data_IF_463451864043
#
_entry.id   IF_463451864043
#
_cell.length_a   1.000
_cell.length_b   1.000
_cell.length_c   1.000
_cell.angle_alpha   90.00
_cell.angle_beta   90.00
_cell.angle_gamma   90.00
#
_symmetry.space_group_name_H-M   'P 1'
#
loop_
_entity.id
_entity.type
_entity.pdbx_description
1 polymer ?
#
# COMPACT_ATOMS: atom_id res chain seq x y z
N UNK A 1 -15.33 -2.06 95.62
CA UNK A 1 -16.01 -2.49 94.52
C UNK A 1 -16.09 -1.20 94.10
N UNK A 2 -16.09 -0.30 93.11
CA UNK A 2 -16.26 0.83 92.09
C UNK A 2 -16.59 0.51 90.96
N UNK A 3 -17.44 0.75 90.35
CA UNK A 3 -17.73 0.82 89.14
C UNK A 3 -17.54 1.96 88.50
N UNK A 4 -16.45 2.38 87.17
CA UNK A 4 -16.15 3.45 86.73
C UNK A 4 -17.05 3.41 85.33
N UNK A 5 -17.68 4.27 84.87
CA UNK A 5 -18.73 4.35 83.61
C UNK A 5 -17.64 5.35 82.84
N UNK A 6 -17.36 4.90 81.53
CA UNK A 6 -16.84 5.76 80.76
C UNK A 6 -17.57 6.20 79.92
N UNK A 7 -18.14 7.95 79.70
CA UNK A 7 -18.49 8.28 78.40
C UNK A 7 -17.49 8.63 77.25
N UNK A 8 -18.48 7.63 76.20
CA UNK A 8 -17.81 8.24 75.02
C UNK A 8 -18.53 9.17 74.20
N UNK A 9 -17.43 10.46 74.49
CA UNK A 9 -17.79 11.22 73.12
C UNK A 9 -17.66 11.06 71.47
N UNK A 10 -18.94 11.27 71.11
CA UNK A 10 -18.84 10.83 69.49
C UNK A 10 -18.34 12.16 69.01
N UNK A 11 -17.39 12.39 68.49
CA UNK A 11 -16.81 12.99 67.78
C UNK A 11 -17.14 12.87 66.00
N UNK A 12 -18.27 13.80 65.60
CA UNK A 12 -18.97 13.87 64.43
C UNK A 12 -18.07 14.74 63.39
N UNK A 13 -17.41 14.07 62.76
CA UNK A 13 -16.01 14.30 61.39
C UNK A 13 -17.16 14.57 60.26
N UNK A 14 -17.20 15.69 60.09
CA UNK A 14 -18.17 16.65 58.89
C UNK A 14 -16.39 16.19 58.17
N UNK A 15 -16.77 15.36 56.70
CA UNK A 15 -16.23 14.63 55.67
C UNK A 15 -16.45 16.01 54.14
N UNK A 16 -15.51 16.34 53.70
CA UNK A 16 -15.56 17.33 53.06
C UNK A 16 -15.28 16.57 51.87
N UNK A 17 -16.54 16.45 50.94
CA UNK A 17 -17.06 15.99 49.88
C UNK A 17 -16.04 17.01 48.56
N UNK A 18 -15.15 16.67 48.18
CA UNK A 18 -14.01 17.31 47.61
C UNK A 18 -14.16 16.56 46.18
N UNK A 19 -15.23 17.47 45.12
CA UNK A 19 -15.69 17.31 43.52
C UNK A 19 -14.12 17.34 43.22
N UNK A 20 -13.24 15.85 43.07
CA UNK A 20 -12.75 15.50 41.77
C UNK A 20 -13.35 15.31 40.82
N UNK A 21 -12.86 16.49 39.99
CA UNK A 21 -12.73 15.87 38.24
C UNK A 21 -12.14 15.17 37.98
N UNK A 22 -12.96 13.59 38.06
CA UNK A 22 -11.89 12.40 37.22
C UNK A 22 -11.99 13.03 35.82
N UNK A 23 -10.60 13.87 35.60
CA UNK A 23 -10.02 13.83 33.97
C UNK A 23 -10.49 11.90 33.47
N UNK A 24 -11.05 11.69 32.66
CA UNK A 24 -10.95 10.59 31.94
C UNK A 24 -10.02 10.88 31.20
N UNK A 25 -9.07 10.58 30.78
CA UNK A 25 -8.00 11.07 30.06
C UNK A 25 -8.42 9.56 29.04
N UNK A 26 -8.92 9.29 28.03
CA UNK A 26 -9.15 8.37 27.49
C UNK A 26 -7.31 7.90 26.90
N UNK A 27 -7.14 7.44 27.38
CA UNK A 27 -5.58 6.77 26.81
C UNK A 27 -5.60 6.02 25.50
N UNK A 28 -5.09 6.24 24.85
CA UNK A 28 -5.70 5.75 23.26
C UNK A 28 -4.03 4.87 23.42
N UNK A 29 -5.00 3.29 23.63
CA UNK A 29 -4.08 2.28 23.53
C UNK A 29 -3.87 1.45 22.36
N UNK A 30 -2.47 1.00 21.83
CA UNK A 30 -2.14 0.78 20.63
C UNK A 30 -2.80 -0.91 21.12
N UNK A 31 -2.99 -1.48 19.86
CA UNK A 31 -4.00 -2.75 19.59
C UNK A 31 -3.07 -3.66 19.56
N UNK A 32 -3.23 -4.87 20.06
CA UNK A 32 -2.08 -6.15 20.19
C UNK A 32 -2.69 -7.25 19.32
N UNK A 33 -2.16 -7.74 18.35
CA UNK A 33 -3.06 -8.66 16.88
C UNK A 33 -2.13 -10.33 17.57
N UNK A 34 -2.71 -11.05 17.31
CA UNK A 34 -2.53 -12.78 17.44
C UNK A 34 -2.92 -13.24 16.12
N UNK A 35 -2.43 -14.33 15.37
CA UNK A 35 -2.44 -15.69 14.69
C UNK A 35 -3.69 -15.94 14.56
N UNK A 36 -4.25 -16.21 14.24
CA UNK A 36 -5.81 -17.89 14.82
C UNK A 36 -5.00 -19.07 14.88
N UNK A 37 -5.93 -19.39 15.67
CA UNK A 37 -5.62 -20.98 16.11
C UNK A 37 -6.67 -21.81 16.05
N UNK A 38 -7.13 -21.68 14.93
CA UNK A 38 -8.53 -22.88 14.78
C UNK A 38 -7.90 -23.75 13.63
N UNK A 39 -8.39 -24.64 13.94
CA UNK A 39 -8.19 -26.03 13.08
C UNK A 39 -8.10 -26.15 11.65
N UNK A 40 -8.96 -25.35 10.80
CA UNK A 40 -8.88 -24.82 9.69
C UNK A 40 -7.94 -24.37 8.88
N UNK A 41 -6.88 -23.56 10.13
CA UNK A 41 -5.66 -23.00 9.59
C UNK A 41 -3.99 -24.28 9.09
N UNK A 42 -4.84 -25.52 9.71
CA UNK A 42 -3.76 -26.53 9.87
C UNK A 42 -3.72 -27.38 8.46
N UNK A 43 -5.16 -26.46 7.78
CA UNK A 43 -5.64 -28.09 6.46
C UNK A 43 -4.67 -26.87 5.44
N UNK A 44 -3.83 -27.84 4.64
CA UNK A 44 -2.44 -27.76 3.80
C UNK A 44 -3.52 -27.58 2.11
N UNK A 45 -3.61 -26.72 2.02
CA UNK A 45 -4.26 -26.60 0.35
C UNK A 45 -3.35 -26.98 -0.59
N UNK A 46 -3.80 -28.26 -1.90
CA UNK A 46 -2.03 -28.59 -2.36
C UNK A 46 -2.14 -28.28 -4.05
N UNK A 47 -2.86 -27.31 -4.42
CA UNK A 47 -3.43 -27.02 -6.05
C UNK A 47 -4.16 -25.64 -5.77
N UNK A 48 -3.95 -24.66 -7.04
CA UNK A 48 -5.18 -23.21 -6.96
C UNK A 48 -6.14 -23.94 -7.38
N UNK A 49 -7.02 -23.67 -7.57
CA UNK A 49 -8.70 -23.88 -8.19
C UNK A 49 -8.84 -22.75 -9.47
N UNK A 50 -8.11 -23.43 -10.30
CA UNK A 50 -7.82 -22.63 -11.88
C UNK A 50 -8.91 -22.20 -12.31
N UNK A 51 -9.96 -23.75 -12.07
CA UNK A 51 -11.32 -23.41 -13.11
C UNK A 51 -12.15 -22.59 -11.71
N UNK A 52 -12.11 -22.77 -10.98
CA UNK A 52 -13.04 -21.54 -10.06
C UNK A 52 -11.86 -20.12 -10.82
N UNK A 53 -10.51 -20.03 -10.57
CA UNK A 53 -10.17 -18.39 -11.18
C UNK A 53 -10.65 -18.41 -12.62
N UNK A 54 -11.09 -18.90 -13.87
CA UNK A 54 -11.49 -18.43 -14.47
C UNK A 54 -12.74 -18.30 -14.80
N UNK A 55 -14.04 -19.57 -14.51
CA UNK A 55 -15.57 -19.37 -14.85
C UNK A 55 -15.75 -17.94 -13.78
N UNK A 56 -16.09 -17.90 -12.23
CA UNK A 56 -16.76 -17.51 -11.28
C UNK A 56 -15.82 -16.48 -10.30
N UNK A 57 -16.48 -15.56 -10.13
CA UNK A 57 -15.93 -14.91 -8.62
C UNK A 57 -16.42 -15.80 -7.53
N UNK A 58 -15.49 -16.10 -6.91
CA UNK A 58 -15.59 -16.93 -5.57
C UNK A 58 -16.16 -15.49 -4.54
N UNK A 59 -17.23 -16.39 -3.44
CA UNK A 59 -17.41 -15.28 -2.75
C UNK A 59 -16.57 -16.04 -1.57
N UNK A 60 -16.12 -16.55 -1.61
CA UNK A 60 -15.09 -16.52 -0.13
C UNK A 60 -13.62 -16.92 -0.38
N UNK A 61 -12.20 -15.91 -0.12
CA UNK A 61 -10.98 -16.21 -0.68
C UNK A 61 -10.17 -17.56 -0.75
N UNK A 62 -10.64 -18.49 0.08
CA UNK A 62 -10.46 -19.98 0.09
C UNK A 62 -10.86 -20.26 -0.76
N UNK A 63 -12.08 -20.58 -1.53
CA UNK A 63 -12.22 -20.93 -2.45
C UNK A 63 -11.10 -21.35 -3.73
N UNK A 64 -10.52 -20.40 -4.18
CA UNK A 64 -9.49 -20.45 -5.13
C UNK A 64 -8.24 -21.23 -4.55
N UNK A 65 -8.00 -21.33 -2.78
CA UNK A 65 -6.60 -22.04 -2.85
C UNK A 65 -5.65 -21.39 -3.20
N UNK A 66 -5.40 -20.35 -3.27
CA UNK A 66 -3.95 -19.83 -3.86
C UNK A 66 -2.84 -19.56 -2.33
N UNK A 67 -3.39 -19.90 -0.74
CA UNK A 67 -2.88 -20.21 -0.01
C UNK A 67 -2.33 -21.74 0.12
N UNK A 68 -1.55 -21.70 1.13
CA UNK A 68 -1.10 -23.11 1.80
C UNK A 68 -2.01 -23.30 2.92
N UNK A 69 -2.28 -22.27 3.82
CA UNK A 69 -3.02 -22.29 4.77
C UNK A 69 -3.92 -20.86 4.33
N UNK A 70 -5.22 -21.88 3.98
CA UNK A 70 -6.14 -20.64 4.21
C UNK A 70 -6.28 -19.63 5.49
N UNK A 71 -5.90 -19.47 6.55
CA UNK A 71 -5.83 -18.32 7.47
C UNK A 71 -4.58 -17.10 7.30
N UNK A 72 -3.39 -17.91 6.44
CA UNK A 72 -2.47 -16.77 6.31
C UNK A 72 -1.91 -17.09 4.93
N UNK A 73 -2.55 -15.48 4.53
CA UNK A 73 -2.15 -15.33 2.75
C UNK A 73 -0.84 -14.77 2.74
N UNK A 74 0.09 -14.35 3.91
CA UNK A 74 1.43 -14.22 3.93
C UNK A 74 2.61 -14.70 3.96
N UNK A 75 2.42 -15.90 4.11
CA UNK A 75 3.37 -17.13 3.77
C UNK A 75 4.13 -17.77 2.93
N UNK A 76 3.07 -18.53 2.55
CA UNK A 76 3.31 -19.76 1.32
C UNK A 76 2.50 -19.51 0.30
N UNK A 77 2.13 -19.52 -1.13
CA UNK A 77 1.62 -19.77 -2.10
C UNK A 77 1.39 -21.50 -2.56
N UNK A 78 -0.05 -21.65 -3.10
CA UNK A 78 0.39 -22.69 -3.30
C UNK A 78 0.32 -23.12 -5.39
N UNK A 79 0.96 -23.82 -5.53
CA UNK A 79 0.93 -24.24 -6.97
C UNK A 79 2.41 -23.55 -7.14
N UNK A 80 2.44 -22.64 -8.29
CA UNK A 80 3.85 -21.86 -8.46
C UNK A 80 3.62 -20.14 -8.20
N UNK A 81 2.96 -20.07 -7.21
CA UNK A 81 2.26 -18.34 -6.61
C UNK A 81 3.93 -18.34 -5.79
N UNK A 82 4.64 -17.12 -6.49
CA UNK A 82 6.04 -16.73 -5.77
C UNK A 82 5.37 -15.23 -5.14
N UNK A 83 6.07 -15.33 -3.93
CA UNK A 83 6.19 -14.15 -3.15
C UNK A 83 6.84 -13.25 -3.81
N UNK A 84 6.81 -11.82 -3.75
CA UNK A 84 7.89 -10.64 -4.38
C UNK A 84 6.98 -9.24 -3.24
N UNK A 85 7.97 -8.37 -3.83
CA UNK A 85 7.99 -7.30 -3.32
C UNK A 85 8.25 -5.88 -4.15
N UNK A 86 8.36 -4.82 -4.21
CA UNK A 86 9.04 -3.82 -5.09
C UNK A 86 9.69 -2.64 -3.72
N UNK A 87 10.98 -2.43 -5.08
CA UNK A 87 11.42 -1.64 -4.15
C UNK A 87 11.55 -0.46 -3.57
N UNK A 88 10.07 0.13 -4.12
CA UNK A 88 9.31 1.24 -3.77
C UNK A 88 8.12 1.35 -3.69
N UNK A 89 7.71 0.62 -2.63
CA UNK A 89 5.96 0.89 -2.18
C UNK A 89 4.68 1.38 -2.82
N UNK A 90 3.87 1.58 -2.88
CA UNK A 90 2.88 2.52 -3.37
C UNK A 90 2.28 2.47 -1.83
N UNK A 91 1.91 3.75 -1.43
CA UNK A 91 1.55 3.72 -0.18
C UNK A 91 0.12 3.72 0.93
N UNK A 92 -0.18 3.21 1.02
CA UNK A 92 -1.49 2.62 1.46
C UNK A 92 -1.85 3.01 3.15
N UNK A 93 -1.85 3.95 3.78
CA UNK A 93 -1.83 3.97 5.46
C UNK A 93 -0.84 3.42 5.90
N UNK A 94 0.33 2.94 6.14
CA UNK A 94 0.97 2.37 6.77
C UNK A 94 1.37 0.93 6.77
N UNK A 95 -0.08 0.50 6.22
CA UNK A 95 -0.19 -0.96 6.19
C UNK A 95 0.60 -2.03 5.40
N UNK A 96 1.28 -2.75 6.15
CA UNK A 96 2.06 -4.17 5.59
C UNK A 96 1.58 -4.78 3.76
N UNK A 97 2.36 -4.98 2.61
CA UNK A 97 1.77 -5.62 2.15
C UNK A 97 2.00 -6.95 1.64
N UNK A 98 1.73 -7.81 1.46
CA UNK A 98 2.19 -9.63 1.29
C UNK A 98 1.54 -9.70 -0.02
N UNK A 99 2.22 -9.82 -1.25
CA UNK A 99 2.36 -9.97 -2.76
C UNK A 99 2.71 -11.19 -3.08
N UNK A 100 1.60 -11.81 -4.06
CA UNK A 100 2.03 -13.18 -4.79
C UNK A 100 1.69 -12.98 -6.24
N UNK A 101 2.82 -13.18 -6.80
CA UNK A 101 2.14 -13.51 -8.47
C UNK A 101 2.19 -15.15 -8.87
N UNK A 102 0.86 -15.52 -9.39
CA UNK A 102 0.73 -16.77 -9.76
C UNK A 102 0.44 -16.43 -11.25
N UNK A 103 1.18 -17.43 -12.04
CA UNK A 103 1.41 -18.03 -13.57
C UNK A 103 0.65 -19.42 -13.95
N UNK A 104 -0.36 -19.39 -14.39
CA UNK A 104 -1.21 -21.06 -14.83
C UNK A 104 0.52 -21.94 -15.36
N UNK A 105 -0.17 -23.36 -15.37
CA UNK A 105 1.09 -23.76 -15.72
C UNK A 105 1.02 -24.42 -17.29
N UNK A 106 2.03 -24.47 -17.48
CA UNK A 106 2.68 -24.47 -18.84
C UNK A 106 2.69 -22.95 -19.66
N UNK A 107 2.08 -21.84 -18.90
CA UNK A 107 2.12 -20.45 -19.54
C UNK A 107 3.38 -19.79 -18.73
N UNK A 108 3.61 -18.41 -19.25
CA UNK A 108 4.71 -17.37 -18.75
C UNK A 108 4.17 -16.32 -19.27
N UNK A 109 4.98 -15.22 -18.30
CA UNK A 109 4.70 -13.91 -18.71
C UNK A 109 5.38 -13.50 -19.41
N UNK A 110 5.57 -12.37 -20.00
CA UNK A 110 6.42 -11.50 -20.87
C UNK A 110 7.32 -10.55 -20.44
N UNK A 111 8.49 -10.36 -20.39
CA UNK A 111 9.49 -8.79 -20.17
C UNK A 111 8.31 -8.17 -20.99
N UNK A 112 7.96 -6.61 -20.38
CA UNK A 112 7.71 -5.47 -20.85
C UNK A 112 8.97 -4.48 -20.93
N UNK A 113 9.74 -3.88 -21.22
CA UNK A 113 10.84 -2.93 -20.96
C UNK A 113 9.89 -1.12 -20.56
N UNK A 114 10.15 -0.78 -19.54
CA UNK A 114 9.67 0.47 -18.53
C UNK A 114 7.84 0.07 -18.11
N UNK A 115 7.01 -0.64 -18.32
CA UNK A 115 6.18 -0.79 -18.20
C UNK A 115 5.86 -2.45 -17.62
N UNK A 116 4.39 -2.24 -16.94
CA UNK A 116 4.49 -3.82 -16.65
C UNK A 116 3.79 -5.01 -17.14
N UNK A 117 4.90 -6.33 -16.97
CA UNK A 117 4.96 -7.17 -17.53
C UNK A 117 3.66 -7.51 -18.13
N UNK A 118 3.21 -8.27 -19.49
CA UNK A 118 2.41 -9.08 -19.81
C UNK A 118 2.29 -10.75 -18.93
N UNK A 119 0.93 -10.57 -19.01
CA UNK A 119 0.51 -11.93 -18.21
C UNK A 119 -0.01 -13.24 -18.77
N UNK A 120 0.21 -14.00 -19.12
CA UNK A 120 -1.49 -14.72 -19.84
C UNK A 120 -2.80 -14.83 -19.14
N UNK A 121 -3.36 -15.86 -19.91
CA UNK A 121 -5.02 -15.85 -19.11
C UNK A 121 -4.42 -16.76 -17.83
N UNK A 122 -5.53 -16.15 -17.06
CA UNK A 122 -5.54 -16.86 -16.04
C UNK A 122 -4.75 -16.48 -14.53
N UNK A 123 -3.48 -15.70 -14.97
CA UNK A 123 -2.51 -15.21 -14.39
C UNK A 123 -3.13 -14.41 -12.70
N UNK A 124 -2.68 -14.25 -11.87
CA UNK A 124 -3.47 -13.55 -10.40
C UNK A 124 -2.03 -13.07 -10.05
N UNK A 125 -2.82 -11.96 -9.69
CA UNK A 125 -1.75 -10.93 -8.55
C UNK A 125 -2.15 -10.53 -7.27
N UNK A 126 -1.91 -11.49 -6.00
CA UNK A 126 -2.63 -10.86 -5.00
C UNK A 126 -2.01 -9.70 -4.06
N UNK A 127 -2.65 -9.47 -3.40
CA UNK A 127 -1.98 -8.05 -2.55
C UNK A 127 -2.93 -8.17 -1.02
N UNK A 128 -2.50 -8.87 -0.07
CA UNK A 128 -2.69 -8.67 0.99
C UNK A 128 -2.45 -7.81 1.84
N UNK A 129 -3.48 -6.86 2.32
CA UNK A 129 -2.97 -5.42 3.01
C UNK A 129 -3.01 -5.34 4.78
N UNK A 130 -2.31 -5.78 5.23
CA UNK A 130 -2.22 -5.43 6.79
C UNK A 130 -1.74 -4.54 7.91
N UNK A 131 -2.41 -4.13 8.86
CA UNK A 131 -2.30 -2.98 9.41
C UNK A 131 -1.14 -3.55 10.89
N UNK A 132 -0.03 -3.30 10.81
CA UNK A 132 1.10 -3.39 11.76
C UNK A 132 0.12 -2.45 13.32
N UNK A 133 0.59 -3.18 14.74
CA UNK A 133 0.43 -2.28 15.74
C UNK A 133 1.17 -0.86 15.87
N UNK A 134 2.51 -1.43 15.55
CA UNK A 134 3.51 -0.01 15.03
C UNK A 134 4.48 -0.38 14.07
N UNK A 135 4.35 0.74 13.38
CA UNK A 135 5.41 0.65 11.92
C UNK A 135 6.71 0.06 11.58
N UNK A 136 7.76 -0.11 13.48
CA UNK A 136 8.62 -0.67 13.77
C UNK A 136 8.44 -1.98 13.64
N UNK A 137 7.47 -2.59 14.21
CA UNK A 137 6.65 -4.23 14.58
C UNK A 137 5.84 -4.48 13.37
N UNK A 138 6.41 -5.47 12.32
CA UNK A 138 5.94 -5.67 11.34
C UNK A 138 5.46 -7.59 11.31
N UNK A 139 4.99 -8.09 10.57
CA UNK A 139 4.74 -9.59 10.31
C UNK A 139 3.84 -9.85 10.84
N UNK A 140 2.89 -11.14 10.10
CA UNK A 140 2.23 -11.86 10.07
C UNK A 140 1.28 -11.72 11.81
N UNK A 141 1.64 -12.16 13.00
CA UNK A 141 2.14 -12.69 14.44
C UNK A 141 1.16 -11.28 14.99
N UNK A 142 1.58 -9.90 14.40
CA UNK A 142 1.60 -8.96 15.31
C UNK A 142 0.71 -7.81 14.40
N UNK A 143 0.37 -8.17 13.58
CA UNK A 143 -0.43 -7.58 12.23
C UNK A 143 -2.01 -8.10 12.17
N UNK A 144 -2.89 -7.17 12.05
CA UNK A 144 -4.07 -7.50 11.82
C UNK A 144 -4.49 -7.25 10.45
N UNK A 145 -4.69 -8.45 9.78
CA UNK A 145 -5.12 -8.51 8.50
C UNK A 145 -6.31 -8.09 8.05
N UNK A 146 -6.20 -7.13 7.16
CA UNK A 146 -7.50 -6.32 6.79
C UNK A 146 -8.43 -6.74 5.79
N UNK A 147 -7.51 -6.79 4.41
CA UNK A 147 -7.87 -7.30 3.25
C UNK A 147 -7.47 -7.78 2.09
N UNK A 148 -7.46 -8.53 1.20
CA UNK A 148 -6.99 -9.19 0.39
C UNK A 148 -7.04 -8.71 -0.88
N UNK A 149 -6.43 -8.28 -2.01
CA UNK A 149 -6.95 -7.71 -3.41
C UNK A 149 -6.39 -8.90 -4.30
N UNK A 150 -7.03 -8.89 -5.14
CA UNK A 150 -7.09 -10.12 -6.38
C UNK A 150 -7.19 -9.33 -7.62
N UNK A 151 -6.41 -9.35 -8.76
CA UNK A 151 -6.01 -8.90 -9.89
C UNK A 151 -6.12 -9.74 -10.68
N UNK A 152 -7.04 -10.39 -11.08
CA UNK A 152 -7.22 -11.77 -12.06
C UNK A 152 -7.41 -11.49 -13.83
N UNK A 153 -6.21 -12.22 -14.00
CA UNK A 153 -6.45 -12.14 -15.65
C UNK A 153 -7.87 -13.12 -16.52
N UNK A 154 -8.65 -12.24 -16.77
CA UNK A 154 -9.51 -12.76 -17.67
C UNK A 154 -9.52 -12.61 -19.16
N UNK A 155 -10.20 -13.34 -20.06
CA UNK A 155 -10.19 -12.96 -21.63
C UNK A 155 -10.85 -11.78 -21.76
N UNK A 156 -11.89 -11.10 -21.20
CA UNK A 156 -11.66 -9.71 -21.60
C UNK A 156 -10.87 -8.35 -20.59
N UNK A 157 -9.55 -8.88 -20.01
CA UNK A 157 -8.60 -8.28 -19.33
C UNK A 157 -8.88 -8.13 -18.34
N UNK A 158 -7.65 -7.56 -17.25
CA UNK A 158 -8.06 -8.14 -15.94
C UNK A 158 -9.48 -7.23 -15.32
N UNK A 159 -9.50 -7.71 -14.19
CA UNK A 159 -10.15 -7.65 -12.92
C UNK A 159 -9.97 -7.50 -11.64
N UNK A 160 -10.47 -6.67 -10.85
CA UNK A 160 -10.25 -6.51 -9.51
C UNK A 160 -11.25 -7.12 -8.42
N UNK A 161 -10.79 -7.64 -7.64
CA UNK A 161 -11.37 -7.95 -6.52
C UNK A 161 -11.33 -8.04 -5.05
N UNK A 162 -11.85 -7.69 -4.60
CA UNK A 162 -11.19 -7.17 -2.85
C UNK A 162 -12.80 -8.49 -1.77
N UNK A 163 -11.36 -8.93 -0.88
CA UNK A 163 -12.11 -9.78 -0.19
C UNK A 163 -11.54 -9.08 1.34
N UNK A 164 -12.48 -9.08 1.88
CA UNK A 164 -12.43 -8.67 3.47
C UNK A 164 -12.29 -9.41 4.51
N UNK A 165 -11.14 -9.59 5.51
CA UNK A 165 -10.69 -10.77 6.41
C UNK A 165 -12.26 -10.56 7.61
N UNK A 166 -12.64 -11.74 8.00
CA UNK A 166 -13.44 -11.80 8.99
C UNK A 166 -12.85 -11.95 10.56
N UNK A 167 -13.45 -11.20 11.65
CA UNK A 167 -12.82 -11.00 12.86
C UNK A 167 -12.08 -12.06 13.14
N UNK A 168 -12.38 -13.75 13.05
CA UNK A 168 -11.51 -14.56 13.39
C UNK A 168 -9.98 -14.71 12.71
N UNK A 169 -10.15 -14.20 11.84
CA UNK A 169 -9.34 -14.30 10.38
C UNK A 169 -8.81 -15.83 9.43
N UNK A 170 -10.18 -16.27 9.43
CA UNK A 170 -10.29 -17.49 9.25
C UNK A 170 -10.17 -17.63 7.60
N UNK A 171 -11.12 -16.81 7.00
CA UNK A 171 -11.09 -16.52 5.87
C UNK A 171 -11.60 -14.96 5.85
N UNK A 172 -11.77 -14.81 3.85
CA UNK A 172 -12.24 -13.71 3.72
C UNK A 172 -13.41 -13.60 3.14
N UNK A 173 -14.05 -12.73 3.06
CA UNK A 173 -15.59 -11.96 2.18
C UNK A 173 -15.32 -11.50 0.53
N UNK A 174 -15.72 -11.59 -0.18
CA UNK A 174 -16.04 -10.88 -0.97
C UNK A 174 -16.60 -9.56 -0.70
N UNK A 175 -16.20 -8.50 -1.33
CA UNK A 175 -16.99 -6.81 -0.78
C UNK A 175 -16.92 -6.30 -1.98
N UNK A 176 -18.34 -5.61 -2.78
CA UNK A 176 -18.07 -4.77 -3.92
C UNK A 176 -18.03 -3.21 -3.24
N UNK A 177 -18.92 -3.16 -2.78
CA UNK A 177 -19.02 -1.80 -1.78
C UNK A 177 -17.98 -0.86 -1.06
N UNK A 178 -16.86 -1.72 -0.99
CA UNK A 178 -16.00 -1.48 -0.32
C UNK A 178 -16.38 -1.62 1.93
N UNK A 179 -15.72 -1.11 2.03
CA UNK A 179 -15.38 -1.18 3.58
C UNK A 179 -14.78 -0.25 4.58
N UNK A 180 -14.57 0.21 5.76
CA UNK A 180 -13.89 1.09 6.22
C UNK A 180 -13.76 0.27 7.57
N UNK A 181 -12.40 0.16 8.09
CA UNK A 181 -11.45 -0.51 9.67
C UNK A 181 -11.11 0.83 10.59
N UNK A 182 -11.23 1.06 11.64
CA UNK A 182 -11.00 1.89 12.68
C UNK A 182 -9.87 1.46 12.94
N UNK A 183 -8.47 2.71 12.96
CA UNK A 183 -7.39 2.20 12.94
C UNK A 183 -6.82 2.85 13.78
N UNK A 184 -5.65 2.45 14.50
CA UNK A 184 -4.87 2.80 15.68
C UNK A 184 -3.47 2.68 15.43
N UNK A 185 -2.48 3.12 14.98
CA UNK A 185 -1.12 3.10 14.40
C UNK A 185 -0.21 3.78 15.38
N UNK A 186 1.01 3.32 16.22
CA UNK A 186 1.98 3.28 16.60
C UNK A 186 3.04 3.96 15.17
N UNK A 187 3.41 5.31 15.75
CA UNK A 187 4.50 5.76 14.44
C UNK A 187 5.03 6.73 14.92
N UNK A 188 6.62 6.03 15.25
CA UNK A 188 7.65 6.76 15.68
C UNK A 188 6.90 6.96 17.23
N UNK A 189 7.13 8.01 17.93
CA UNK A 189 6.43 8.80 19.18
C UNK A 189 5.16 9.18 19.18
N UNK A 190 4.72 9.08 17.82
CA UNK A 190 3.21 9.76 17.31
C UNK A 190 2.40 8.40 17.62
N UNK A 191 0.92 8.50 17.97
CA UNK A 191 -0.17 7.42 17.47
C UNK A 191 -0.86 8.10 16.41
N UNK A 192 -1.14 7.44 15.68
CA UNK A 192 -2.45 7.90 14.50
C UNK A 192 -3.45 7.45 14.71
N UNK A 193 -4.45 7.88 14.69
CA UNK A 193 -5.74 7.31 14.66
C UNK A 193 -6.56 8.02 13.25
N UNK A 194 -7.00 6.84 12.56
CA UNK A 194 -7.29 7.18 10.98
C UNK A 194 -8.92 5.96 10.69
N UNK A 195 -9.43 6.20 9.74
CA UNK A 195 -10.48 5.12 9.23
C UNK A 195 -9.64 4.99 8.11
N UNK A 196 -9.39 3.66 7.90
CA UNK A 196 -8.85 3.08 6.86
C UNK A 196 -9.46 2.13 6.08
N UNK A 197 -10.01 2.85 4.72
CA UNK A 197 -10.70 2.59 3.52
C UNK A 197 -10.65 1.18 2.67
N UNK A 198 -11.63 0.30 2.75
CA UNK A 198 -11.26 -0.63 1.66
C UNK A 198 -11.94 -0.26 0.79
N UNK A 199 -11.50 0.07 -0.76
CA UNK A 199 -12.00 0.26 -2.08
C UNK A 199 -13.74 -0.28 -2.12
N UNK A 200 -14.22 0.62 -3.03
CA UNK A 200 -14.99 -0.04 -3.86
C UNK A 200 -14.70 -0.84 -5.39
N UNK A 201 -15.44 -1.82 -5.58
CA UNK A 201 -15.08 -2.44 -6.67
C UNK A 201 -14.86 -1.49 -7.86
N UNK A 202 -15.80 -0.21 -7.96
CA UNK A 202 -15.81 0.88 -8.83
C UNK A 202 -14.43 1.33 -9.03
N UNK A 203 -13.80 2.11 -7.34
CA UNK A 203 -12.43 2.77 -7.21
C UNK A 203 -11.19 2.31 -7.72
N UNK A 204 -11.73 0.98 -7.34
CA UNK A 204 -10.10 0.09 -8.33
C UNK A 204 -9.84 0.98 -9.70
N UNK A 205 -10.83 1.25 -10.58
CA UNK A 205 -10.62 1.87 -11.99
C UNK A 205 -10.13 2.97 -12.02
N UNK A 206 -9.95 4.23 -10.80
CA UNK A 206 -9.84 5.01 -10.66
C UNK A 206 -8.02 5.17 -11.07
N UNK A 207 -7.46 4.11 -10.49
CA UNK A 207 -5.99 4.36 -10.51
C UNK A 207 -5.58 2.89 -11.43
N UNK A 208 -6.48 2.08 -12.03
CA UNK A 208 -5.94 1.12 -12.87
C UNK A 208 -6.34 0.93 -13.99
N UNK A 209 -7.05 2.36 -14.51
CA UNK A 209 -7.76 2.65 -15.20
C UNK A 209 -6.65 3.32 -17.03
N UNK A 210 -6.13 2.32 -17.75
CA UNK A 210 -5.08 2.96 -18.53
C UNK A 210 -6.50 3.31 -20.35
N UNK A 211 -6.13 4.38 -20.80
CA UNK A 211 -6.42 4.45 -21.73
C UNK A 211 -5.66 4.18 -23.24
N UNK A 212 -5.82 3.40 -24.01
CA UNK A 212 -5.34 2.35 -25.21
C UNK A 212 -5.12 3.76 -26.42
N UNK A 213 -6.63 4.20 -26.38
CA UNK A 213 -6.77 4.85 -27.69
C UNK A 213 -7.60 6.09 -27.03
N UNK A 214 -8.67 6.92 -28.11
CA UNK A 214 -9.68 7.40 -27.73
C UNK A 214 -11.10 7.24 -27.39
N UNK A 215 -11.41 5.88 -28.01
CA UNK A 215 -12.53 5.36 -27.40
C UNK A 215 -12.27 3.88 -26.60
N UNK A 216 -11.09 3.49 -26.30
CA UNK A 216 -11.01 2.16 -25.74
C UNK A 216 -9.80 2.41 -24.90
N UNK A 217 -10.05 1.57 -23.21
CA UNK A 217 -9.73 1.38 -22.11
C UNK A 217 -9.52 0.08 -21.55
N UNK A 218 -8.29 -0.48 -21.22
CA UNK A 218 -8.29 -1.38 -20.47
C UNK A 218 -7.30 -0.87 -18.72
N UNK A 219 -8.20 -2.10 -17.64
CA UNK A 219 -7.85 -2.43 -17.04
C UNK A 219 -5.87 -2.55 -16.57
N UNK A 220 -4.72 -1.63 -16.19
CA UNK A 220 -3.56 -2.71 -16.02
C UNK A 220 -3.00 -2.63 -14.70
N UNK A 221 -2.08 -3.25 -14.46
CA UNK A 221 -1.17 -3.53 -13.27
C UNK A 221 -0.45 -2.33 -13.21
N UNK A 222 -0.09 -1.73 -11.31
CA UNK A 222 0.52 -0.86 -11.28
C UNK A 222 2.36 -1.56 -11.45
N UNK A 223 2.51 -2.54 -10.11
CA UNK A 223 3.71 -2.83 -9.32
C UNK A 223 4.50 -3.36 -10.06
N UNK A 224 3.98 -4.62 -11.20
CA UNK A 224 5.06 -5.31 -11.49
C UNK A 224 5.79 -4.74 -12.84
N UNK A 225 6.34 -3.61 -12.84
CA UNK A 225 7.33 -3.62 -13.60
C UNK A 225 9.26 -3.69 -13.38
N UNK A 226 9.70 -3.85 -14.35
CA UNK A 226 11.55 -4.19 -13.82
C UNK A 226 12.14 -3.44 -13.08
N UNK A 227 12.07 -2.37 -13.13
CA UNK A 227 12.46 -1.41 -12.14
C UNK A 227 12.04 -1.31 -10.78
N UNK A 228 11.03 -1.70 -10.44
CA UNK A 228 10.62 -2.10 -8.72
C UNK A 228 10.68 -3.70 -8.51
N UNK A 229 11.19 -4.48 -9.69
CA UNK A 229 11.17 -5.79 -9.44
C UNK A 229 12.78 -6.01 -9.50
N UNK A 230 13.64 -5.48 -10.03
CA UNK A 230 14.77 -5.86 -10.56
C UNK A 230 16.17 -5.04 -8.82
N UNK A 231 15.08 -6.01 -7.81
CA UNK A 231 15.93 -6.21 -6.43
C UNK A 231 16.05 -7.41 -6.08
N UNK A 232 16.70 -7.72 -5.25
CA UNK A 232 16.60 -8.97 -4.14
C UNK A 232 15.45 -9.15 -3.22
N UNK A 233 14.58 -10.66 -3.03
CA UNK A 233 14.24 -11.16 -2.45
C UNK A 233 14.45 -12.48 -1.61
N UNK A 234 14.40 -12.19 -0.38
CA UNK A 234 14.76 -13.26 0.84
C UNK A 234 13.43 -14.13 0.40
N UNK A 235 13.54 -15.71 -0.51
CA UNK A 235 12.68 -16.36 -0.85
C UNK A 235 13.25 -17.49 0.58
N UNK A 236 12.47 -18.78 0.52
CA UNK A 236 13.08 -19.31 1.52
C UNK A 236 14.20 -20.27 1.13
N UNK A 237 14.32 -20.33 -0.03
CA UNK A 237 15.12 -20.91 -0.91
C UNK A 237 16.96 -20.18 -0.77
N UNK A 238 16.53 -18.80 -0.30
CA UNK A 238 17.72 -18.07 -0.15
C UNK A 238 17.81 -16.55 -0.45
N UNK A 239 18.51 -15.91 -0.45
CA UNK A 239 18.17 -14.84 -1.08
C UNK A 239 18.53 -14.42 -2.94
N UNK A 240 17.50 -13.87 -3.53
CA UNK A 240 17.93 -14.02 -4.96
C UNK A 240 17.15 -13.11 -5.94
N UNK A 241 17.47 -12.41 -7.32
CA UNK A 241 16.85 -11.06 -7.62
C UNK A 241 15.34 -11.87 -8.16
N UNK A 242 14.58 -10.99 -7.83
CA UNK A 242 13.52 -11.14 -8.33
C UNK A 242 12.82 -11.31 -9.63
N UNK A 243 13.64 -10.67 -10.26
CA UNK A 243 13.08 -11.48 -12.46
C UNK A 243 13.83 -12.44 -12.31
N UNK A 244 15.25 -12.60 -11.73
CA UNK A 244 15.73 -13.93 -11.88
C UNK A 244 14.92 -15.27 -11.52
N UNK A 245 14.71 -15.11 -10.34
CA UNK A 245 13.65 -15.72 -9.83
C UNK A 245 12.40 -16.46 -10.52
N UNK A 246 11.63 -15.30 -11.13
CA UNK A 246 10.79 -15.75 -12.22
C UNK A 246 10.59 -16.11 -13.43
N UNK A 247 12.15 -15.75 -13.83
CA UNK A 247 12.73 -16.65 -15.10
C UNK A 247 13.18 -18.25 -14.54
N UNK A 248 13.65 -18.40 -13.53
CA UNK A 248 14.11 -20.03 -13.30
C UNK A 248 12.86 -20.35 -12.61
N UNK A 249 11.63 -20.01 -12.30
CA UNK A 249 10.55 -20.79 -11.81
C UNK A 249 9.53 -20.84 -13.03
N UNK A 250 10.53 -20.22 -13.87
CA UNK A 250 9.01 -20.83 -15.25
C UNK A 250 8.06 -19.46 -15.64
N UNK A 251 7.91 -18.42 -14.47
CA UNK A 251 6.87 -17.34 -14.50
C UNK A 251 6.55 -16.55 -15.27
N UNK A 252 8.20 -16.01 -15.97
CA UNK A 252 8.24 -15.30 -17.01
C UNK A 252 9.36 -15.82 -18.23
N UNK A 253 9.06 -15.67 -19.08
CA UNK A 253 9.62 -15.86 -20.16
C UNK A 253 11.17 -15.26 -20.44
N UNK A 254 12.21 -16.25 -20.42
CA UNK A 254 13.83 -15.62 -20.69
C UNK A 254 13.95 -15.01 -21.96
N UNK A 255 13.17 -14.66 -22.73
CA UNK A 255 13.57 -14.15 -24.06
C UNK A 255 12.82 -12.72 -23.76
N UNK A 256 13.87 -11.77 -24.21
CA UNK A 256 13.94 -10.54 -24.22
C UNK A 256 14.13 -10.00 -22.72
N UNK A 257 14.73 -10.65 -21.96
CA UNK A 257 14.49 -10.33 -20.55
C UNK A 257 16.39 -9.98 -20.66
N UNK A 258 16.69 -8.52 -20.50
CA UNK A 258 18.36 -7.98 -20.66
C UNK A 258 18.81 -8.71 -19.25
N UNK A 259 20.04 -8.35 -19.24
CA UNK A 259 21.16 -8.77 -18.07
C UNK A 259 20.52 -8.01 -16.87
N UNK A 260 21.06 -8.59 -15.48
CA UNK A 260 20.57 -7.88 -14.48
C UNK A 260 21.37 -6.36 -14.19
N UNK A 261 22.12 -5.98 -14.86
CA UNK A 261 22.68 -4.82 -14.52
C UNK A 261 22.19 -3.63 -15.77
N UNK A 262 21.10 -4.26 -16.54
CA UNK A 262 21.22 -3.59 -18.23
C UNK A 262 19.62 -3.29 -17.70
N UNK A 263 19.06 -3.81 -16.74
CA UNK A 263 17.37 -3.07 -16.22
C UNK A 263 17.18 -2.14 -15.70
N UNK A 264 15.98 -1.50 -15.91
CA UNK A 264 16.01 -0.24 -14.73
C UNK A 264 15.79 -1.01 -13.50
N UNK A 265 16.36 -0.11 -12.22
CA UNK A 265 16.29 -0.36 -11.29
C UNK A 265 15.83 0.97 -10.16
N UNK A 266 14.81 1.08 -9.75
CA UNK A 266 14.39 2.22 -8.75
C UNK A 266 15.10 2.24 -7.60
N UNK A 267 15.52 3.28 -7.17
CA UNK A 267 16.23 3.56 -5.52
C UNK A 267 15.35 2.79 -4.84
N UNK A 268 16.00 2.23 -3.69
CA UNK A 268 14.92 1.76 -3.05
C UNK A 268 14.65 2.50 -1.70
N UNK A 269 13.22 2.73 -1.42
CA UNK A 269 12.34 3.99 -0.70
C UNK A 269 11.12 3.08 0.44
N UNK A 270 11.59 3.57 1.48
CA UNK A 270 10.05 2.37 2.27
C UNK A 270 10.09 3.36 3.64
N UNK A 271 9.42 2.98 4.21
CA UNK A 271 8.61 3.91 5.96
C UNK A 271 9.55 3.86 6.82
N UNK A 272 11.42 3.42 6.63
CA UNK A 272 12.24 3.30 7.70
C UNK A 272 13.24 4.06 7.58
N UNK A 273 13.43 4.68 6.25
CA UNK A 273 14.51 5.20 5.52
C UNK A 273 14.51 6.82 5.77
N UNK A 274 15.71 7.69 7.03
CA UNK A 274 15.59 8.45 7.43
C UNK A 274 15.75 9.14 5.84
N UNK A 275 14.71 10.52 5.39
CA UNK A 275 15.05 10.71 4.14
C UNK A 275 16.17 11.71 3.67
N UNK A 276 16.64 12.34 5.57
CA UNK A 276 18.24 13.04 5.37
C UNK A 276 19.63 12.64 4.99
N UNK A 277 19.47 11.25 5.00
CA UNK A 277 20.36 10.06 4.79
C UNK A 277 20.42 9.93 3.17
N UNK A 278 19.24 10.13 2.47
CA UNK A 278 19.99 10.02 1.03
C UNK A 278 20.36 10.45 0.61
N UNK A 279 21.90 10.66 -0.16
CA UNK A 279 22.67 11.25 -0.96
C UNK A 279 22.08 12.30 -2.08
N UNK A 280 22.48 13.83 -1.76
CA UNK A 280 21.93 14.89 -2.89
C UNK A 280 22.35 14.29 -4.70
N UNK A 281 22.84 13.29 -4.33
CA UNK A 281 23.06 12.74 -5.66
C UNK A 281 21.81 11.88 -6.32
N UNK A 282 21.00 10.87 -5.13
CA UNK A 282 20.23 10.18 -5.29
C UNK A 282 19.22 10.67 -5.03
N UNK A 283 19.12 11.63 -4.42
CA UNK A 283 17.59 12.33 -4.05
C UNK A 283 16.79 12.59 -5.08
N UNK A 284 16.84 12.88 -6.23
CA UNK A 284 16.18 13.34 -7.55
C UNK A 284 15.85 12.24 -7.75
N UNK A 285 16.42 11.09 -8.49
CA UNK A 285 16.00 10.02 -8.72
C UNK A 285 15.29 9.42 -7.66
N UNK A 286 15.32 9.15 -5.92
CA UNK A 286 14.12 8.40 -5.50
C UNK A 286 12.76 9.06 -5.30
N UNK A 287 12.97 10.32 -5.25
CA UNK A 287 12.16 11.37 -5.12
C UNK A 287 11.02 10.80 -6.25
N UNK A 288 11.77 11.14 -7.72
CA UNK A 288 10.66 10.95 -9.01
C UNK A 288 10.08 9.28 -9.11
N UNK A 289 11.50 8.43 -8.60
CA UNK A 289 10.56 6.64 -8.42
C UNK A 289 9.20 6.92 -7.11
N UNK A 290 9.56 7.81 -5.90
CA UNK A 290 8.24 7.48 -5.39
C UNK A 290 6.73 7.94 -5.86
N UNK A 291 7.09 9.11 -6.78
CA UNK A 291 6.30 10.05 -7.17
C UNK A 291 5.61 8.81 -8.30
N UNK A 292 6.17 8.50 -9.08
CA UNK A 292 5.95 7.52 -10.32
C UNK A 292 4.86 6.18 -9.51
N UNK A 293 5.51 5.75 -8.66
CA UNK A 293 5.13 4.45 -8.04
C UNK A 293 3.46 4.96 -7.40
N UNK A 294 3.69 6.03 -6.88
CA UNK A 294 2.16 6.83 -6.11
C UNK A 294 1.45 7.81 -7.31
N UNK A 295 1.93 8.41 -7.86
CA UNK A 295 0.76 9.15 -8.62
C UNK A 295 1.09 9.03 -10.26
N UNK A 296 2.33 8.36 -10.68
CA UNK A 296 2.30 7.86 -12.02
C UNK A 296 1.52 7.36 -13.14
N UNK A 297 0.67 6.07 -12.42
CA UNK A 297 -0.54 5.53 -13.03
C UNK A 297 -1.78 6.41 -13.32
N UNK A 298 -1.81 7.06 -12.87
CA UNK A 298 -3.03 8.60 -13.04
C UNK A 298 -2.67 9.97 -13.95
N UNK A 299 -1.41 9.93 -13.34
CA UNK A 299 -0.32 11.38 -14.00
C UNK A 299 0.84 10.81 -14.99
N UNK A 300 -0.18 10.18 -16.00
CA UNK A 300 0.14 10.20 -17.28
C UNK A 300 -0.41 10.27 -18.52
N UNK A 301 -0.20 10.34 -19.66
CA UNK A 301 -0.84 10.24 -21.24
C UNK A 301 -2.35 9.70 -21.14
N UNK A 302 -1.90 8.36 -20.69
CA UNK A 302 -3.14 6.76 -20.70
C UNK A 302 -3.75 7.02 -19.55
N UNK A 303 -3.08 7.86 -18.63
CA UNK A 303 -3.64 7.51 -16.92
C UNK A 303 -5.24 8.64 -17.00
N UNK A 304 -5.96 8.40 -15.54
CA UNK A 304 -7.14 8.99 -15.35
C UNK A 304 -7.08 10.51 -14.84
N UNK A 305 -5.58 11.11 -15.01
CA UNK A 305 -5.73 12.62 -14.59
C UNK A 305 -4.62 13.16 -15.82
N UNK A 306 -4.63 12.53 -17.05
CA UNK A 306 -4.55 12.75 -17.89
C UNK A 306 -4.15 14.35 -18.82
N UNK A 307 -5.29 15.26 -18.51
CA UNK A 307 -5.80 16.45 -18.24
C UNK A 307 -4.85 17.75 -17.52
N UNK A 308 -4.38 16.93 -16.32
CA UNK A 308 -3.34 17.64 -15.34
C UNK A 308 -1.97 18.20 -15.97
N UNK A 309 -1.24 19.34 -15.93
CA UNK A 309 -0.12 19.40 -15.41
C UNK A 309 0.52 18.56 -15.18
N UNK A 310 0.81 18.00 -14.67
CA UNK A 310 1.64 17.57 -13.33
C UNK A 310 1.50 15.80 -14.34
N UNK A 311 2.83 15.66 -14.23
CA UNK A 311 2.81 13.86 -14.75
C UNK A 311 4.21 13.30 -14.38
N UNK A 312 4.15 12.93 -13.83
CA UNK A 312 5.25 11.95 -12.98
C UNK A 312 5.46 10.52 -13.64
N UNK A 313 4.69 9.78 -14.69
CA UNK A 313 5.17 8.24 -15.48
C UNK A 313 6.43 8.30 -15.35
N UNK A 314 7.38 7.06 -15.30
CA UNK A 314 8.87 7.41 -15.13
C UNK A 314 9.12 7.15 -17.25
N UNK A 315 7.76 6.72 -17.87
CA UNK A 315 7.60 6.69 -19.36
C UNK A 315 7.00 7.86 -19.57
N UNK A 316 7.46 8.97 -20.12
CA UNK A 316 7.59 10.05 -20.82
C UNK A 316 8.16 11.09 -19.88
N UNK A 317 8.36 12.38 -20.62
CA UNK A 317 8.85 13.47 -19.74
C UNK A 317 7.93 13.95 -18.15
N UNK A 318 8.87 13.79 -17.76
CA UNK A 318 8.26 14.81 -16.12
C UNK A 318 7.98 15.87 -16.62
N UNK A 319 6.36 16.14 -15.87
CA UNK A 319 6.04 18.14 -16.01
C UNK A 319 5.42 18.33 -15.22
N UNK A 320 5.65 19.18 -14.74
CA UNK A 320 4.89 19.92 -13.80
C UNK A 320 5.52 21.14 -12.77
N UNK A 321 7.25 21.55 -13.55
CA UNK A 321 7.76 22.79 -12.84
C UNK A 321 7.19 23.81 -13.69
N UNK A 322 7.03 25.02 -13.05
CA UNK A 322 6.49 26.58 -12.91
C UNK A 322 5.28 26.24 -13.88
N UNK A 323 4.40 24.92 -13.68
CA UNK A 323 3.23 24.84 -14.60
C UNK A 323 1.69 25.28 -13.64
N UNK A 324 1.15 25.95 -14.25
CA UNK A 324 -0.39 26.85 -13.38
C UNK A 324 -0.79 25.53 -13.62
N UNK A 325 -1.67 24.83 -12.08
CA UNK A 325 -2.48 23.64 -12.12
C UNK A 325 -3.47 24.04 -12.85
N UNK A 326 -4.36 23.09 -13.57
CA UNK A 326 -5.44 23.08 -14.49
C UNK A 326 -6.90 23.48 -13.39
N UNK A 327 -7.10 22.90 -12.33
CA UNK A 327 -7.48 23.64 -10.89
C UNK A 327 -7.31 23.04 -9.84
N UNK A 328 -8.53 23.41 -9.03
CA UNK A 328 -8.30 23.50 -7.13
C UNK A 328 -7.28 24.09 -6.87
N UNK A 329 -6.50 24.44 -7.06
CA UNK A 329 -5.62 25.98 -6.52
C UNK A 329 -6.12 27.16 -6.46
N UNK A 330 -5.38 27.76 -5.37
CA UNK A 330 -5.79 29.43 -5.66
C UNK A 330 -4.87 29.98 -6.56
N UNK A 331 -5.29 31.33 -6.47
CA UNK A 331 -4.57 32.10 -7.76
C UNK A 331 -3.03 32.51 -6.83
N UNK A 332 -2.26 31.95 -8.33
CA UNK A 332 -1.08 31.74 -8.08
C UNK A 332 -0.46 30.51 -7.93
N UNK A 333 -0.68 29.85 -7.42
CA UNK A 333 -0.03 28.60 -7.21
C UNK A 333 0.53 27.84 -8.64
N UNK A 334 1.72 27.38 -8.30
CA UNK A 334 2.20 26.47 -9.01
C UNK A 334 2.22 24.95 -8.78
N UNK A 335 2.43 23.77 -9.61
CA UNK A 335 2.59 22.43 -9.66
C UNK A 335 3.73 22.34 -8.68
N UNK A 336 4.76 22.60 -8.99
CA UNK A 336 6.24 22.61 -8.20
C UNK A 336 6.67 23.87 -8.81
N UNK A 337 7.09 24.37 -7.74
CA UNK A 337 7.87 25.85 -7.44
C UNK A 337 9.04 25.52 -7.07
N UNK A 338 10.06 25.15 -8.09
CA UNK A 338 11.68 25.16 -7.30
C UNK A 338 12.42 25.79 -6.45
N UNK A 339 12.86 24.98 -5.49
CA UNK A 339 13.51 26.13 -4.43
C UNK A 339 12.29 25.89 -3.09
N UNK A 340 10.97 25.90 -3.91
CA UNK A 340 9.76 26.03 -2.46
C UNK A 340 8.86 24.96 -2.39
N UNK A 341 8.58 23.99 -1.30
CA UNK A 341 8.02 22.99 -1.68
C UNK A 341 7.43 23.69 -1.07
N UNK A 342 6.79 24.39 0.03
CA UNK A 342 5.67 25.13 0.78
C UNK A 342 4.78 25.76 -0.01
N UNK A 343 5.41 26.32 -1.19
CA UNK A 343 4.12 27.08 -2.34
C UNK A 343 4.26 26.05 -3.51
N UNK A 344 4.31 25.25 -3.52
CA UNK A 344 4.35 23.97 -4.72
C UNK A 344 2.66 22.72 -4.33
N UNK A 345 2.51 22.93 -5.00
CA UNK A 345 0.67 22.59 -5.33
C UNK A 345 0.36 20.66 -4.77
N UNK A 346 1.81 20.04 -5.64
CA UNK A 346 2.21 18.76 -5.29
C UNK A 346 2.76 18.39 -3.79
N UNK A 347 3.28 19.14 -3.22
CA UNK A 347 3.23 19.39 -1.47
C UNK A 347 2.16 19.32 -0.99
N UNK A 348 1.59 20.58 -1.00
CA UNK A 348 0.70 20.45 -0.70
C UNK A 348 -0.46 19.51 -0.05
N UNK A 349 -0.52 19.33 -1.74
CA UNK A 349 -1.59 18.01 -1.48
C UNK A 349 -1.57 16.75 -0.84
N UNK A 350 0.06 16.49 -0.90
CA UNK A 350 0.60 15.70 -0.42
C UNK A 350 0.42 15.16 1.30
N UNK A 351 0.70 16.95 1.81
CA UNK A 351 0.53 17.29 3.00
C UNK A 351 -0.87 17.44 3.99
N UNK A 352 -1.73 16.95 3.29
CA UNK A 352 -2.88 17.23 4.06
C UNK A 352 -3.96 15.69 3.84
N UNK A 353 -4.93 15.21 4.71
CA UNK A 353 -5.71 14.64 4.41
C UNK A 353 -6.86 14.98 4.06
N UNK A 354 -7.26 16.22 3.72
CA UNK A 354 -8.17 16.88 3.21
C UNK A 354 -9.40 16.35 1.69
N UNK A 355 -10.28 16.13 2.37
CA UNK A 355 -11.30 15.29 1.22
C UNK A 355 -11.28 16.74 -0.26
N UNK A 356 -11.20 16.14 -1.18
CA UNK A 356 -11.01 17.15 -2.51
C UNK A 356 -10.33 17.81 -2.52
N UNK A 357 -8.98 17.67 -1.40
CA UNK A 357 -7.59 18.42 -2.10
C UNK A 357 -6.73 17.46 -1.62
N UNK A 358 -6.72 16.71 -0.91
CA UNK A 358 -5.60 15.45 -0.51
C UNK A 358 -5.16 15.01 -2.21
N UNK A 359 -3.75 14.42 -2.43
CA UNK A 359 -3.41 13.61 -3.56
C UNK A 359 -2.61 12.02 -2.64
N UNK A 360 -3.05 11.01 -3.16
CA UNK A 360 -4.08 10.77 -4.05
C UNK A 360 -5.18 10.86 -3.44
N UNK A 361 -6.73 10.84 -4.29
CA UNK A 361 -8.10 11.24 -3.99
C UNK A 361 -8.69 9.89 -3.00
N UNK A 362 -7.69 8.49 -2.88
CA UNK A 362 -8.44 7.53 -2.83
C UNK A 362 -6.88 6.52 -2.01
N UNK A 363 -7.29 5.82 -1.27
CA UNK A 363 -6.16 4.64 -0.76
C UNK A 363 -5.53 4.87 0.53
N UNK A 364 -5.77 6.75 0.74
CA UNK A 364 -4.66 6.42 2.07
C UNK A 364 -6.09 7.61 2.86
N UNK A 365 -5.49 7.44 4.24
CA UNK A 365 -5.93 8.04 4.72
C UNK A 365 -5.21 9.22 6.21
N UNK A 366 -4.22 8.75 5.99
CA UNK A 366 -2.77 9.21 6.61
C UNK A 366 -2.01 9.75 5.80
N UNK A 367 -1.40 10.65 6.50
CA UNK A 367 -0.35 11.50 5.48
C UNK A 367 1.18 10.33 5.57
N UNK A 368 1.91 10.30 4.63
CA UNK A 368 2.77 9.83 4.62
C UNK A 368 4.49 10.66 4.82
N UNK A 369 4.45 10.48 5.98
CA UNK A 369 5.63 11.76 6.78
C UNK A 369 6.57 11.29 5.66
N UNK A 370 7.48 10.06 5.68
CA UNK A 370 8.47 10.06 5.01
C UNK A 370 8.31 10.48 3.23
N UNK A 371 7.43 9.97 2.57
CA UNK A 371 6.84 10.13 1.34
C UNK A 371 7.18 11.68 1.27
N UNK A 372 6.70 12.19 2.36
CA UNK A 372 5.62 13.75 2.02
C UNK A 372 7.57 14.51 1.83
N UNK A 373 8.21 13.91 3.24
CA UNK A 373 9.30 14.80 3.28
C UNK A 373 10.59 14.49 2.24
N UNK A 374 10.13 13.49 1.65
CA UNK A 374 10.68 13.15 0.54
C UNK A 374 11.16 14.31 -0.26
N UNK A 375 9.78 14.80 -0.65
CA UNK A 375 9.60 15.18 -2.22
C UNK A 375 9.42 16.78 -1.17
N UNK A 376 9.63 16.73 -0.65
CA UNK A 376 9.92 18.49 0.14
C UNK A 376 11.13 18.86 0.18
N UNK A 377 12.02 17.64 0.38
CA UNK A 377 13.20 17.77 0.29
C UNK A 377 13.78 18.02 -0.87
N UNK A 378 13.59 16.91 -2.04
CA UNK A 378 13.73 17.35 -3.34
C UNK A 378 13.51 18.44 -4.10
N UNK A 379 12.17 19.08 -3.57
CA UNK A 379 11.60 20.31 -4.61
C UNK A 379 12.89 21.80 -3.58
N UNK A 380 12.85 21.44 -2.61
CA UNK A 380 13.25 22.40 -1.56
C UNK A 380 15.02 22.22 -2.66
N UNK A 381 15.74 21.55 -2.38
CA UNK A 381 17.47 21.08 -3.38
C UNK A 381 17.19 21.63 -4.83
N UNK A 382 16.01 22.26 -5.54
CA UNK A 382 15.99 22.63 -6.86
C UNK A 382 16.60 23.37 -7.32
N UNK A 383 17.79 24.16 -7.75
CA UNK A 383 18.30 25.33 -8.31
C UNK A 383 17.16 25.79 -9.13
N UNK A 384 17.00 26.95 -9.21
CA UNK A 384 15.82 27.25 -10.26
C UNK A 384 16.16 28.07 -11.32
N UNK A 385 14.98 27.48 -12.66
CA UNK A 385 15.10 28.35 -13.04
C UNK A 385 14.18 29.72 -12.29
N UNK A 386 13.94 30.72 -13.07
CA UNK A 386 12.93 31.48 -12.13
C UNK A 386 11.84 30.71 -13.05
N UNK A 387 10.80 31.03 -12.70
CA UNK A 387 9.45 30.40 -13.21
C UNK A 387 8.59 32.04 -13.53
N UNK A 388 9.08 32.33 -14.48
CA UNK A 388 8.36 34.00 -15.03
C UNK A 388 6.68 33.56 -15.33
#
# INVERSE_FOLDING_TARGET
>A
MKKINKILASVALLGLVGCGSESDSNEVTIPTYNAPTDAVCDDVAQDVNWAKVLLADADKLSEYKLFESQCNPTANANARGLPYDLSIPLFSDYTSKYRFVFVPENEKATYVEGEVFEFPLGSIITKTFSMPSTTDNRGFLVENIIETRLLIKKEAGWVARAYVWDEGKLDATRVRDGGTVATILGHGEDILQFTYGVPTQSACTECHKFKVSENETHFSLIGPKARYLNSNYDYATGTENQIEKWVSEGLLDQTGVPEVAEREQAKTFNDYVDVDSIPPSELEETAKAWLDINCGHCHRTEGTASNTAFKSATQGAFQGFCEIPVSGAGTGALVILPGNAESSLVYQRLNTTDAGFSMPPIGRSAIHAEGTALVKRWIDSLTTPSCN
#
